data_IF_092754085192
#
_entry.id   IF_092754085192
#
_cell.length_a   1.000
_cell.length_b   1.000
_cell.length_c   1.000
_cell.angle_alpha   90.00
_cell.angle_beta   90.00
_cell.angle_gamma   90.00
#
_symmetry.space_group_name_H-M   'P 1'
#
loop_
_entity.id
_entity.type
_entity.pdbx_description
1 polymer ?
#
# COMPACT_ATOMS: atom_id res chain seq x y z
N UNK A 1 -17.25 -30.74 14.87
CA UNK A 1 -16.88 -31.02 16.32
C UNK A 1 -17.53 -31.18 16.79
N UNK A 2 -19.35 -30.81 17.00
CA UNK A 2 -20.65 -31.32 17.70
C UNK A 2 -21.37 -32.12 16.80
N UNK A 3 -20.76 -32.33 15.37
CA UNK A 3 -21.38 -33.51 14.62
C UNK A 3 -20.66 -35.02 15.26
N UNK A 4 -19.59 -34.81 15.32
CA UNK A 4 -18.39 -35.53 15.85
C UNK A 4 -18.46 -36.31 17.44
N UNK A 5 -18.41 -35.59 18.07
CA UNK A 5 -19.07 -35.30 19.62
C UNK A 5 -20.78 -36.37 19.49
N UNK A 6 -21.48 -35.63 18.78
CA UNK A 6 -22.83 -36.04 18.68
C UNK A 6 -22.40 -38.06 18.25
N UNK A 7 -21.85 -38.18 16.85
CA UNK A 7 -22.10 -39.74 16.70
C UNK A 7 -21.08 -40.52 17.48
N UNK A 8 -20.24 -40.01 18.33
CA UNK A 8 -19.93 -41.02 19.37
C UNK A 8 -20.68 -41.28 20.54
N UNK A 9 -21.06 -40.08 20.52
CA UNK A 9 -22.16 -40.65 21.72
C UNK A 9 -23.26 -41.84 21.52
N UNK A 10 -24.00 -41.83 19.92
CA UNK A 10 -24.37 -42.90 19.34
C UNK A 10 -24.21 -44.52 19.38
N UNK A 11 -22.43 -43.96 18.98
CA UNK A 11 -21.41 -45.47 19.20
C UNK A 11 -21.58 -45.78 19.97
N UNK A 12 -21.25 -45.38 21.54
CA UNK A 12 -21.51 -45.44 23.02
C UNK A 12 -22.73 -45.85 23.27
N UNK A 13 -23.78 -45.59 22.87
CA UNK A 13 -25.07 -46.20 23.55
C UNK A 13 -25.81 -46.92 22.84
N UNK A 14 -25.16 -47.44 21.39
CA UNK A 14 -25.63 -48.38 20.63
C UNK A 14 -24.64 -49.41 21.19
N UNK A 15 -23.39 -49.85 21.92
CA UNK A 15 -22.59 -50.25 22.02
C UNK A 15 -23.11 -50.84 23.87
N UNK A 16 -23.52 -50.61 24.00
CA UNK A 16 -24.39 -50.52 25.73
C UNK A 16 -25.62 -51.46 25.19
N UNK A 17 -26.27 -50.98 24.59
CA UNK A 17 -27.62 -51.70 23.80
C UNK A 17 -27.56 -53.28 23.47
N UNK A 18 -26.39 -53.24 22.18
CA UNK A 18 -26.03 -54.58 21.96
C UNK A 18 -25.24 -55.21 23.41
N UNK A 19 -24.82 -54.71 24.50
CA UNK A 19 -24.25 -55.39 25.29
C UNK A 19 -25.69 -56.18 26.15
N UNK A 20 -26.24 -55.13 26.31
CA UNK A 20 -27.68 -55.78 27.10
C UNK A 20 -28.36 -56.40 26.38
N UNK A 21 -28.49 -56.70 24.89
CA UNK A 21 -29.73 -57.49 23.80
C UNK A 21 -28.32 -58.50 24.21
N UNK A 22 -27.24 -58.89 24.16
CA UNK A 22 -26.59 -59.70 24.27
C UNK A 22 -26.72 -60.87 25.89
N UNK A 23 -26.80 -59.78 26.89
CA UNK A 23 -26.73 -60.46 28.48
C UNK A 23 -28.67 -61.27 28.07
N UNK A 24 -29.49 -60.51 27.72
CA UNK A 24 -30.75 -61.02 27.17
C UNK A 24 -30.99 -62.09 26.34
N UNK A 25 -30.28 -62.55 25.36
CA UNK A 25 -30.20 -63.14 24.60
C UNK A 25 -29.59 -64.61 25.73
N UNK A 26 -28.38 -64.29 26.34
CA UNK A 26 -28.04 -65.73 27.08
C UNK A 26 -28.80 -66.10 28.27
N UNK A 27 -29.53 -65.27 28.38
CA UNK A 27 -30.65 -65.60 29.53
C UNK A 27 -31.90 -66.30 29.00
N UNK A 28 -31.91 -65.75 27.90
CA UNK A 28 -33.50 -66.49 26.67
C UNK A 28 -32.86 -67.94 26.55
N UNK A 29 -31.64 -68.17 26.47
CA UNK A 29 -31.37 -69.28 25.97
C UNK A 29 -31.03 -70.27 26.82
N UNK A 30 -30.69 -70.02 28.40
CA UNK A 30 -30.89 -70.87 29.45
C UNK A 30 -32.06 -70.89 29.75
N UNK A 31 -33.23 -70.06 29.38
CA UNK A 31 -34.63 -70.39 29.68
C UNK A 31 -35.12 -71.63 28.79
N UNK A 32 -35.09 -71.25 27.28
CA UNK A 32 -35.31 -72.57 26.18
C UNK A 32 -34.74 -73.86 26.41
N UNK A 33 -33.17 -73.80 27.22
CA UNK A 33 -32.97 -75.12 27.29
C UNK A 33 -33.14 -75.68 28.62
N UNK A 34 -33.90 -74.51 29.59
CA UNK A 34 -34.53 -75.56 30.71
C UNK A 34 -36.11 -75.69 30.45
N UNK A 35 -37.13 -75.36 29.74
CA UNK A 35 -38.35 -75.62 29.14
C UNK A 35 -38.12 -76.97 28.23
N UNK A 36 -37.18 -76.90 27.38
CA UNK A 36 -37.11 -78.30 26.62
C UNK A 36 -37.11 -79.54 27.37
N UNK A 37 -36.83 -79.07 28.96
CA UNK A 37 -35.90 -80.47 29.76
C UNK A 37 -37.55 -80.62 30.14
N UNK A 38 -38.71 -80.40 30.25
CA UNK A 38 -40.11 -80.14 30.92
C UNK A 38 -41.63 -80.38 29.96
N UNK A 39 -42.17 -81.64 30.24
CA UNK A 39 -43.62 -81.74 29.00
C UNK A 39 -44.56 -81.29 30.35
N UNK A 40 -45.43 -80.61 29.46
CA UNK A 40 -45.55 -81.02 28.10
C UNK A 40 -45.82 -79.13 27.72
N UNK A 41 -45.02 -78.61 27.01
CA UNK A 41 -45.34 -76.78 27.15
C UNK A 41 -44.96 -76.67 25.89
N UNK A 42 -45.58 -77.22 24.66
CA UNK A 42 -45.23 -76.95 23.11
C UNK A 42 -45.52 -75.20 22.77
N UNK A 43 -46.46 -75.33 23.42
CA UNK A 43 -46.62 -73.13 22.74
C UNK A 43 -45.59 -72.19 23.23
N UNK A 44 -45.03 -72.30 24.60
CA UNK A 44 -43.81 -71.53 25.02
C UNK A 44 -42.54 -71.57 24.45
N UNK A 45 -42.20 -72.97 24.03
CA UNK A 45 -41.17 -73.50 23.37
C UNK A 45 -40.78 -72.73 21.87
N UNK A 46 -41.91 -72.41 21.53
CA UNK A 46 -42.18 -71.57 19.83
C UNK A 46 -41.82 -70.26 20.26
N UNK A 47 -43.00 -69.98 21.23
CA UNK A 47 -42.58 -68.39 21.25
C UNK A 47 -40.79 -67.64 21.76
N UNK A 48 -40.38 -68.86 22.42
CA UNK A 48 -39.04 -68.30 22.85
C UNK A 48 -38.09 -68.26 22.19
N UNK A 49 -38.42 -69.77 21.13
CA UNK A 49 -37.47 -69.52 19.90
C UNK A 49 -37.86 -68.45 18.93
N UNK A 50 -38.86 -68.03 18.61
CA UNK A 50 -39.00 -66.44 17.90
C UNK A 50 -38.48 -65.79 18.69
N UNK A 51 -38.52 -65.46 19.64
CA UNK A 51 -37.90 -64.01 20.15
C UNK A 51 -36.34 -64.15 20.14
N UNK A 52 -35.69 -65.28 20.21
CA UNK A 52 -34.15 -65.65 20.08
C UNK A 52 -33.81 -65.31 18.67
N UNK A 53 -34.98 -65.61 18.09
CA UNK A 53 -34.27 -65.09 16.46
C UNK A 53 -34.41 -64.05 16.19
N UNK A 54 -35.99 -63.22 16.71
CA UNK A 54 -35.81 -61.71 16.35
C UNK A 54 -34.62 -61.18 17.25
N UNK A 55 -34.18 -61.42 18.49
CA UNK A 55 -32.98 -60.55 18.99
C UNK A 55 -31.80 -60.86 18.33
N UNK A 56 -31.35 -62.30 17.81
CA UNK A 56 -30.59 -62.19 16.90
C UNK A 56 -30.32 -61.33 15.64
N UNK A 57 -31.64 -61.10 14.99
CA UNK A 57 -31.51 -60.37 14.09
C UNK A 57 -31.56 -58.99 14.49
N UNK A 58 -31.64 -58.41 15.35
CA UNK A 58 -31.97 -57.52 16.47
C UNK A 58 -30.55 -56.76 16.32
N UNK A 59 -29.34 -57.84 16.80
CA UNK A 59 -27.96 -57.64 17.25
C UNK A 59 -27.09 -57.40 16.14
N UNK A 60 -27.51 -58.82 14.92
CA UNK A 60 -26.82 -58.37 13.79
C UNK A 60 -26.58 -57.32 12.88
N UNK A 61 -27.97 -56.35 13.15
CA UNK A 61 -28.21 -54.89 12.28
C UNK A 61 -27.51 -54.34 13.07
N UNK A 62 -27.64 -54.05 14.46
CA UNK A 62 -27.22 -52.88 15.26
C UNK A 62 -25.30 -52.91 15.02
N UNK A 63 -24.66 -54.14 15.03
CA UNK A 63 -23.56 -54.76 14.77
C UNK A 63 -22.90 -54.06 13.28
N UNK A 64 -24.09 -54.25 12.75
CA UNK A 64 -23.54 -53.44 10.93
C UNK A 64 -23.87 -51.82 11.14
N UNK A 65 -24.56 -51.33 11.88
CA UNK A 65 -24.93 -50.23 12.11
C UNK A 65 -23.33 -49.04 13.06
N UNK A 66 -22.95 -50.27 14.19
CA UNK A 66 -21.73 -49.95 14.70
C UNK A 66 -20.68 -49.51 14.19
N UNK A 67 -20.18 -50.70 13.26
CA UNK A 67 -19.21 -50.44 12.39
C UNK A 67 -19.59 -49.47 10.96
N UNK A 68 -20.85 -49.06 10.50
CA UNK A 68 -20.78 -47.81 9.64
C UNK A 68 -20.34 -46.82 10.51
N UNK A 69 -20.80 -46.36 11.30
CA UNK A 69 -20.78 -45.04 12.40
C UNK A 69 -19.32 -44.88 12.38
N UNK A 70 -18.26 -45.86 13.02
CA UNK A 70 -17.44 -46.23 13.37
C UNK A 70 -16.40 -45.98 12.12
N UNK A 71 -16.50 -46.49 10.92
CA UNK A 71 -16.20 -45.75 9.49
C UNK A 71 -15.95 -44.48 9.62
N UNK A 72 -17.40 -43.71 10.02
CA UNK A 72 -17.79 -42.70 9.57
C UNK A 72 -16.97 -41.94 11.02
N UNK A 73 -16.48 -42.06 11.82
CA UNK A 73 -15.82 -41.51 12.78
C UNK A 73 -14.62 -41.53 12.39
N UNK A 74 -13.96 -42.06 11.41
CA UNK A 74 -12.44 -42.24 11.16
C UNK A 74 -12.48 -41.28 10.18
N UNK A 75 -13.41 -41.27 8.74
CA UNK A 75 -13.59 -40.14 8.17
C UNK A 75 -13.20 -39.42 8.58
N UNK A 76 -13.78 -38.68 9.52
CA UNK A 76 -14.79 -37.08 9.81
C UNK A 76 -13.42 -37.01 10.83
N UNK A 77 -12.55 -37.80 11.06
CA UNK A 77 -11.00 -37.80 12.04
C UNK A 77 -10.35 -36.95 11.11
N UNK A 78 -10.16 -37.46 9.85
CA UNK A 78 -9.03 -37.25 8.80
C UNK A 78 -9.39 -36.28 7.87
N UNK A 79 -10.38 -35.76 7.83
CA UNK A 79 -11.19 -34.32 7.42
C UNK A 79 -10.95 -33.07 8.96
N UNK A 80 -11.37 -33.40 10.12
CA UNK A 80 -10.63 -32.80 10.93
C UNK A 80 -8.91 -32.29 11.01
N UNK A 81 -8.58 -33.48 10.77
CA UNK A 81 -6.86 -33.57 10.75
C UNK A 81 -6.47 -32.82 9.49
N UNK A 82 -7.22 -32.78 8.56
CA UNK A 82 -7.04 -31.90 6.94
C UNK A 82 -7.21 -30.07 7.38
N UNK A 83 -8.42 -30.21 7.63
CA UNK A 83 -9.15 -29.01 8.14
C UNK A 83 -8.14 -28.09 8.97
N UNK A 84 -7.50 -28.68 9.92
CA UNK A 84 -6.19 -28.17 10.72
C UNK A 84 -5.12 -27.97 10.09
N UNK A 85 -4.36 -29.08 9.40
CA UNK A 85 -3.65 -28.65 8.63
C UNK A 85 -3.76 -27.30 7.33
N UNK A 86 -4.87 -26.48 6.72
CA UNK A 86 -4.96 -26.15 5.96
C UNK A 86 -4.51 -25.07 6.62
N UNK A 87 -5.28 -24.76 8.31
CA UNK A 87 -5.72 -23.78 8.89
C UNK A 87 -4.54 -23.23 9.35
N UNK A 88 -3.41 -24.30 9.86
CA UNK A 88 -2.24 -24.01 10.12
C UNK A 88 -1.51 -22.88 9.28
N UNK A 89 -1.36 -23.58 7.79
CA UNK A 89 -0.81 -22.96 6.84
C UNK A 89 -1.52 -22.03 6.65
N UNK A 90 -2.84 -21.37 6.45
CA UNK A 90 -2.96 -19.85 6.03
C UNK A 90 -3.04 -19.38 7.42
N UNK A 91 -2.69 -19.52 8.57
CA UNK A 91 -2.74 -18.79 9.47
C UNK A 91 -1.11 -18.28 9.40
N UNK A 92 0.05 -19.13 9.13
CA UNK A 92 1.61 -18.95 8.92
C UNK A 92 1.83 -18.14 7.50
N UNK A 93 0.87 -18.31 6.55
CA UNK A 93 0.88 -17.13 5.17
C UNK A 93 0.57 -15.64 5.67
N UNK A 94 -0.17 -15.51 6.68
CA UNK A 94 -0.79 -14.56 6.73
C UNK A 94 -0.24 -13.73 7.71
N UNK A 95 0.13 -14.80 8.74
CA UNK A 95 1.72 -14.08 9.66
C UNK A 95 2.46 -12.83 8.38
N UNK A 96 2.74 -13.95 7.71
CA UNK A 96 4.24 -13.69 6.38
C UNK A 96 3.68 -12.48 5.76
N UNK A 97 2.82 -12.60 5.38
CA UNK A 97 2.00 -11.37 4.35
C UNK A 97 1.97 -9.63 5.27
N UNK A 98 1.59 -10.17 6.95
CA UNK A 98 1.47 -8.99 7.82
C UNK A 98 2.92 -8.32 8.11
N UNK A 99 3.83 -9.70 7.95
CA UNK A 99 5.26 -8.85 8.22
C UNK A 99 5.70 -8.30 6.73
N UNK A 100 5.76 -8.69 5.77
CA UNK A 100 6.08 -8.31 4.26
C UNK A 100 5.51 -7.02 4.67
N UNK A 101 3.89 -7.44 4.65
CA UNK A 101 3.06 -5.33 4.18
C UNK A 101 3.85 -4.30 5.65
N UNK A 102 4.08 -4.97 6.77
CA UNK A 102 4.95 -4.06 7.76
C UNK A 102 6.23 -3.37 7.19
N UNK A 103 6.76 -4.15 6.67
CA UNK A 103 8.19 -3.80 6.37
C UNK A 103 7.38 -2.95 4.48
N UNK A 104 7.16 -3.20 4.33
CA UNK A 104 6.79 -2.32 2.87
C UNK A 104 5.93 -0.87 3.12
N UNK A 105 5.59 -0.82 4.37
CA UNK A 105 4.87 0.76 5.00
C UNK A 105 6.12 1.11 5.49
N UNK A 106 7.02 0.21 6.32
CA UNK A 106 8.05 1.28 6.79
C UNK A 106 9.09 1.52 5.57
N UNK A 107 8.99 0.85 4.90
CA UNK A 107 9.72 1.14 3.54
C UNK A 107 9.02 2.74 2.65
N UNK A 108 7.69 2.89 2.07
CA UNK A 108 6.97 3.72 2.14
C UNK A 108 7.26 5.03 3.06
N UNK A 109 7.02 4.88 4.22
CA UNK A 109 7.30 6.03 5.05
C UNK A 109 8.72 6.90 5.10
N UNK A 110 10.04 5.70 5.38
CA UNK A 110 11.13 6.06 5.31
C UNK A 110 11.68 7.52 3.56
N UNK A 111 10.85 6.34 2.31
CA UNK A 111 11.23 7.01 1.34
C UNK A 111 9.96 8.64 1.10
N UNK A 112 8.96 8.71 1.74
CA UNK A 112 8.42 10.25 1.69
C UNK A 112 9.06 11.10 2.94
N UNK A 113 9.51 10.67 3.68
CA UNK A 113 10.63 11.58 5.11
C UNK A 113 11.58 12.18 4.11
N UNK A 114 12.36 11.11 3.28
CA UNK A 114 13.35 11.43 3.16
C UNK A 114 13.28 12.65 1.55
N UNK A 115 11.70 12.49 0.78
CA UNK A 115 11.36 13.43 -0.06
C UNK A 115 10.60 14.58 0.62
N UNK A 116 10.58 14.36 1.98
CA UNK A 116 9.69 15.87 2.37
C UNK A 116 11.49 16.50 2.96
N UNK A 117 12.12 16.34 3.23
CA UNK A 117 13.53 16.77 3.36
C UNK A 117 13.92 17.27 2.35
N UNK A 118 14.16 16.49 1.30
CA UNK A 118 14.43 16.79 -0.35
C UNK A 118 13.58 18.29 -0.38
N UNK A 119 12.50 18.05 -0.44
CA UNK A 119 11.60 19.42 -1.02
C UNK A 119 11.92 20.49 0.12
N UNK A 120 12.29 20.34 0.76
CA UNK A 120 12.52 21.52 2.25
C UNK A 120 14.18 21.95 1.78
N UNK A 121 14.96 21.07 1.04
CA UNK A 121 16.31 21.64 0.89
C UNK A 121 16.12 22.37 -0.86
N UNK A 122 15.41 21.39 -1.59
CA UNK A 122 14.90 22.41 -2.60
C UNK A 122 14.28 24.01 -2.61
N UNK A 123 13.53 24.07 -1.68
CA UNK A 123 12.76 24.93 -1.07
C UNK A 123 13.53 26.31 -0.54
N UNK A 124 14.67 26.02 -0.09
CA UNK A 124 15.46 26.94 0.86
C UNK A 124 16.10 27.24 -0.77
N UNK A 125 16.92 25.97 -1.11
CA UNK A 125 17.75 26.74 -2.43
C UNK A 125 17.28 27.84 -3.66
N UNK A 126 15.93 27.53 -3.94
CA UNK A 126 15.13 28.42 -4.62
C UNK A 126 15.15 29.99 -3.84
N UNK A 127 14.66 29.53 -2.32
CA UNK A 127 14.82 31.64 -1.93
C UNK A 127 16.33 32.12 -2.19
N UNK A 128 17.08 30.96 -1.46
CA UNK A 128 18.77 32.13 -1.77
C UNK A 128 18.88 32.25 -3.24
N UNK A 129 18.51 31.30 -4.26
CA UNK A 129 18.65 31.95 -5.49
C UNK A 129 17.80 33.48 -6.02
N UNK A 130 16.41 33.31 -5.92
CA UNK A 130 15.64 34.48 -5.50
C UNK A 130 16.00 35.63 -5.01
N UNK A 131 16.75 35.63 -3.86
CA UNK A 131 17.44 36.75 -3.42
C UNK A 131 18.65 37.06 -4.12
N UNK A 132 19.70 35.98 -4.34
CA UNK A 132 20.27 36.50 -5.52
C UNK A 132 20.10 37.38 -6.35
N UNK A 133 18.98 37.06 -7.10
CA UNK A 133 18.73 37.04 -8.59
C UNK A 133 18.11 38.84 -7.93
N UNK A 134 17.64 39.12 -7.32
CA UNK A 134 16.81 40.27 -6.40
C UNK A 134 17.50 40.98 -5.98
N UNK A 135 19.02 40.87 -5.39
CA UNK A 135 20.14 41.87 -5.47
C UNK A 135 20.76 42.13 -6.75
N UNK A 136 20.86 41.32 -7.12
CA UNK A 136 21.79 41.59 -8.57
C UNK A 136 21.22 42.21 -9.94
N UNK A 137 19.74 42.10 -9.62
CA UNK A 137 18.78 42.73 -10.08
C UNK A 137 18.87 44.61 -9.96
N UNK A 138 19.03 44.78 -8.48
CA UNK A 138 19.10 45.86 -7.72
C UNK A 138 20.32 46.52 -8.30
N UNK A 139 20.88 45.81 -8.02
CA UNK A 139 22.54 46.53 -8.49
C UNK A 139 22.78 46.96 -10.43
N UNK A 140 22.20 46.23 -10.47
CA UNK A 140 22.08 46.43 -12.26
C UNK A 140 21.19 48.01 -12.41
N UNK A 141 19.87 47.96 -11.95
CA UNK A 141 19.39 48.94 -11.91
C UNK A 141 19.72 49.94 -11.62
N UNK A 142 20.49 50.15 -10.35
CA UNK A 142 21.38 51.49 -9.77
C UNK A 142 22.49 52.11 -10.58
N UNK A 143 23.07 50.66 -10.92
CA UNK A 143 24.43 51.09 -12.28
C UNK A 143 23.88 51.64 -13.25
N UNK A 144 22.57 51.03 -13.76
CA UNK A 144 21.89 51.64 -15.26
C UNK A 144 21.62 53.29 -14.51
N UNK A 145 21.12 53.35 -13.93
CA UNK A 145 20.64 54.87 -13.70
C UNK A 145 21.89 55.85 -13.21
N UNK A 146 22.78 55.11 -12.69
CA UNK A 146 24.22 56.09 -12.36
C UNK A 146 24.99 56.42 -13.81
N UNK A 147 25.02 55.60 -14.71
CA UNK A 147 25.14 55.25 -16.53
C UNK A 147 24.59 56.24 -17.05
N UNK A 148 23.65 56.59 -16.78
CA UNK A 148 22.24 57.42 -17.52
C UNK A 148 22.22 58.63 -17.05
N UNK A 149 22.53 59.02 -15.39
CA UNK A 149 22.88 60.09 -15.31
C UNK A 149 24.23 60.46 -15.64
N UNK A 150 25.09 59.99 -15.60
CA UNK A 150 26.64 60.76 -16.27
C UNK A 150 26.47 60.77 -17.74
N UNK A 151 25.83 59.60 -18.52
CA UNK A 151 25.60 60.45 -20.34
C UNK A 151 24.55 61.69 -20.27
N UNK A 152 24.07 61.69 -19.20
CA UNK A 152 22.81 63.10 -19.29
C UNK A 152 23.86 64.38 -19.22
N UNK A 153 24.89 64.57 -17.92
CA UNK A 153 25.88 65.27 -17.82
C UNK A 153 26.85 65.58 -18.50
N UNK A 154 27.77 64.65 -18.83
CA UNK A 154 28.37 64.66 -20.52
C UNK A 154 27.65 65.52 -21.83
N UNK A 155 26.23 65.13 -21.92
CA UNK A 155 25.64 65.65 -22.86
C UNK A 155 25.57 67.20 -22.86
N UNK A 156 25.22 67.43 -21.60
CA UNK A 156 25.23 69.10 -21.07
C UNK A 156 26.40 70.27 -21.05
N UNK A 157 27.82 69.12 -21.04
CA UNK A 157 28.74 69.74 -20.68
C UNK A 157 29.01 69.70 -22.07
N UNK A 158 29.26 68.82 -23.18
CA UNK A 158 29.21 68.83 -24.67
C UNK A 158 28.32 70.23 -25.36
N UNK A 159 27.07 70.30 -24.95
CA UNK A 159 26.21 71.30 -25.39
C UNK A 159 26.75 72.79 -24.96
N UNK A 160 27.09 72.82 -24.06
CA UNK A 160 28.59 73.99 -23.43
C UNK A 160 29.41 74.42 -23.88
N UNK A 161 29.65 73.94 -24.97
CA UNK A 161 30.65 74.51 -26.13
C UNK A 161 30.29 75.95 -26.29
N UNK A 162 31.25 77.08 -25.39
CA UNK A 162 30.86 78.44 -25.43
C UNK A 162 30.36 79.07 -27.14
N UNK A 163 29.68 79.89 -27.29
CA UNK A 163 29.76 80.40 -28.49
C UNK A 163 30.75 81.16 -28.92
N UNK A 164 31.68 81.27 -27.69
CA UNK A 164 33.11 81.89 -28.33
C UNK A 164 33.86 81.06 -29.19
N UNK A 165 33.40 79.76 -29.31
CA UNK A 165 34.32 78.92 -30.86
C UNK A 165 33.47 79.65 -32.13
N UNK A 166 32.80 79.92 -32.28
CA UNK A 166 31.68 79.98 -33.19
C UNK A 166 32.28 81.87 -33.52
N UNK A 167 32.09 82.82 -32.47
CA UNK A 167 32.53 84.24 -32.62
C UNK A 167 34.05 84.35 -33.13
N UNK A 168 34.70 83.22 -32.87
CA UNK A 168 36.52 83.42 -32.98
C UNK A 168 36.16 83.13 -34.72
N UNK A 169 35.27 82.15 -35.55
CA UNK A 169 35.54 82.67 -36.52
C UNK A 169 34.51 83.80 -37.70
N UNK A 170 33.27 84.19 -36.95
CA UNK A 170 32.72 84.91 -37.15
C UNK A 170 33.83 86.77 -36.91
N UNK A 171 34.57 86.77 -35.85
CA UNK A 171 35.62 87.51 -35.92
C UNK A 171 36.56 87.65 -37.22
N UNK A 172 37.22 86.09 -37.22
CA UNK A 172 38.12 86.38 -38.44
C UNK A 172 37.28 86.86 -39.71
N UNK A 173 36.04 86.41 -40.29
CA UNK A 173 35.83 86.39 -41.50
C UNK A 173 35.11 88.38 -41.36
N UNK A 174 34.91 88.77 -40.53
CA UNK A 174 34.38 90.46 -40.37
C UNK A 174 35.78 91.04 -40.73
N UNK A 175 37.07 90.50 -39.92
CA UNK A 175 38.83 91.19 -40.07
C UNK A 175 38.84 91.21 -41.63
N UNK A 176 38.78 90.03 -42.26
CA UNK A 176 38.68 89.90 -43.80
C UNK A 176 38.53 90.71 -44.60
N UNK A 177 36.93 91.07 -44.38
CA UNK A 177 36.10 91.89 -44.95
C UNK A 177 36.36 93.31 -44.50
N UNK A 178 36.95 94.03 -43.61
CA UNK A 178 37.31 95.12 -43.01
C UNK A 178 38.48 95.17 -44.01
N UNK A 179 39.55 94.22 -44.36
CA UNK A 179 40.69 94.52 -45.17
C UNK A 179 40.57 94.79 -46.39
N UNK A 180 39.53 93.77 -46.93
CA UNK A 180 39.07 94.42 -48.32
C UNK A 180 38.59 95.76 -48.72
N UNK A 181 38.06 96.27 -47.26
CA UNK A 181 37.31 97.88 -47.69
C UNK A 181 38.11 98.94 -48.05
N UNK A 182 39.66 98.49 -47.18
CA UNK A 182 40.53 99.68 -46.43
C UNK A 182 41.57 99.44 -47.63
N UNK A 183 41.52 98.53 -48.93
CA UNK A 183 42.77 99.13 -49.71
C UNK A 183 42.55 100.32 -50.67
N UNK A 184 43.53 101.48 -50.94
CA UNK A 184 43.62 102.50 -50.72
C UNK A 184 44.06 102.04 -52.70
N UNK A 185 42.79 103.02 -53.49
CA UNK A 185 42.88 103.35 -54.80
C UNK A 185 44.92 104.19 -55.10
N UNK A 186 45.38 104.23 -55.87
CA UNK A 186 46.56 104.77 -56.75
C UNK A 186 47.51 103.66 -57.49
N UNK A 187 47.33 103.60 -58.72
CA UNK A 187 47.16 104.08 -59.49
C UNK A 187 48.89 104.89 -59.36
N UNK A 188 49.81 104.56 -60.89
CA UNK A 188 51.53 105.13 -61.55
C UNK A 188 52.36 104.54 -60.78
N UNK A 189 53.29 104.10 -62.09
CA UNK A 189 53.89 104.25 -63.28
C UNK A 189 54.53 105.14 -62.87
N UNK A 190 55.50 105.07 -63.41
CA UNK A 190 56.78 105.54 -63.88
C UNK A 190 58.35 104.68 -64.26
N UNK A 191 58.73 105.41 -65.74
CA UNK A 191 59.97 104.21 -66.09
C UNK A 191 59.95 103.49 -66.97
#
# INVERSE_FOLDING_TARGET
MARVIQLFQVVAVLLIQVGAMASDLVSLKDRVTKVETSPPVHHDTVNLSQQVRELNEAMASQKEHIQTLSQELVEQRAEVSTYRNKMNVLTASLDEDGKEFNQFVKGLHTTLQDEIKEQQRLSSELATVKEDMTQKMGLLHTGLAAVQFDLTVVKSVHGMVPPDIQLRGEVARETENWLKVCEPTAAMDWS
#
